data_IF_366990493133
#
_entry.id   IF_366990493133
#
_cell.length_a   1.000
_cell.length_b   1.000
_cell.length_c   1.000
_cell.angle_alpha   90.00
_cell.angle_beta   90.00
_cell.angle_gamma   90.00
#
_symmetry.space_group_name_H-M   'P 1'
#
loop_
_entity.id
_entity.type
_entity.pdbx_description
1 polymer ?
#
# COMPACT_ATOMS: atom_id res chain seq x y z
N UNK A 1 21.42 5.77 2.35
CA UNK A 1 21.45 6.18 1.41
C UNK A 1 20.73 5.18 0.37
N UNK A 2 19.76 5.16 -0.47
CA UNK A 2 18.86 4.41 -1.51
C UNK A 2 19.97 4.99 -2.50
N UNK A 3 20.55 3.81 -3.04
CA UNK A 3 21.42 4.31 -4.57
C UNK A 3 20.49 3.98 -5.93
N UNK A 4 20.74 3.99 -7.56
CA UNK A 4 20.10 3.77 -8.32
C UNK A 4 19.77 2.39 -8.43
N UNK A 5 20.48 1.57 -7.99
CA UNK A 5 19.68 0.15 -7.75
C UNK A 5 19.19 -0.37 -7.30
N UNK A 6 18.75 0.63 -6.36
CA UNK A 6 17.58 -0.01 -5.24
C UNK A 6 15.82 0.91 -5.87
N UNK A 7 16.26 1.28 -7.01
CA UNK A 7 15.10 2.27 -7.45
C UNK A 7 15.05 0.72 -9.03
N UNK A 8 15.93 0.39 -9.64
CA UNK A 8 15.91 -0.83 -10.52
C UNK A 8 15.30 -2.13 -10.41
N UNK A 9 14.03 -2.55 -10.29
CA UNK A 9 13.50 -3.75 -9.85
C UNK A 9 14.40 -5.03 -10.44
N UNK A 10 14.53 -6.00 -10.19
CA UNK A 10 14.75 -7.39 -11.27
C UNK A 10 14.23 -7.18 -12.44
N UNK A 11 14.14 -7.64 -13.59
CA UNK A 11 13.57 -7.51 -14.76
C UNK A 11 12.97 -6.51 -14.91
N UNK A 12 12.94 -5.09 -14.23
CA UNK A 12 11.95 -4.16 -14.28
C UNK A 12 10.35 -4.20 -13.56
N UNK A 13 10.80 -5.72 -13.34
CA UNK A 13 9.50 -5.68 -12.72
C UNK A 13 9.43 -5.84 -11.06
N UNK A 14 7.71 -5.44 -10.32
CA UNK A 14 7.58 -5.27 -8.40
C UNK A 14 6.03 -6.53 -8.83
N UNK A 15 6.44 -7.85 -8.48
CA UNK A 15 5.65 -8.75 -8.11
C UNK A 15 5.03 -9.11 -6.49
N UNK A 16 4.14 -8.50 -5.73
CA UNK A 16 3.62 -8.93 -4.43
C UNK A 16 2.59 -9.33 -4.99
N UNK A 17 2.15 -10.96 -4.79
CA UNK A 17 0.86 -11.84 -4.98
C UNK A 17 0.39 -11.31 -3.50
N UNK A 18 0.94 -11.10 -2.13
CA UNK A 18 -0.14 -11.20 -1.10
C UNK A 18 -0.81 -9.90 -0.98
N UNK A 19 -0.35 -8.87 -1.77
CA UNK A 19 -0.80 -7.78 -1.68
C UNK A 19 -1.45 -7.24 -3.31
N UNK A 20 -1.63 -8.20 -4.26
CA UNK A 20 -2.00 -8.07 -5.27
C UNK A 20 -1.23 -6.84 -6.13
N UNK A 21 -0.49 -7.12 -5.70
CA UNK A 21 0.52 -5.78 -6.60
C UNK A 21 1.37 -6.06 -7.38
N UNK A 22 0.86 -6.15 -9.01
CA UNK A 22 1.75 -6.65 -9.95
C UNK A 22 2.15 -5.01 -11.23
N UNK A 23 3.23 -4.75 -11.21
CA UNK A 23 3.83 -3.88 -11.82
C UNK A 23 4.97 -3.98 -12.50
N UNK A 24 4.95 -3.96 -13.97
CA UNK A 24 6.44 -3.72 -14.84
C UNK A 24 6.69 -2.20 -14.98
N UNK A 25 7.57 -1.93 -14.75
CA UNK A 25 8.47 -0.72 -15.05
C UNK A 25 9.08 -0.54 -16.28
N UNK A 26 8.94 0.66 -16.82
CA UNK A 26 9.95 0.86 -18.09
C UNK A 26 11.33 1.87 -17.40
N UNK A 27 12.78 1.13 -17.21
CA UNK A 27 13.88 2.29 -17.38
C UNK A 27 13.82 3.37 -17.27
N UNK A 28 12.73 4.10 -17.97
CA UNK A 28 12.89 5.63 -18.32
C UNK A 28 12.32 6.25 -16.61
N UNK A 29 10.98 5.52 -16.47
CA UNK A 29 10.49 5.39 -14.95
C UNK A 29 11.36 5.62 -13.90
N UNK A 30 12.23 4.25 -13.57
CA UNK A 30 13.00 4.00 -12.60
C UNK A 30 13.98 5.01 -12.55
N UNK A 31 14.48 5.65 -13.66
CA UNK A 31 15.32 6.63 -13.78
C UNK A 31 14.90 8.21 -13.38
N UNK A 32 13.72 8.00 -13.79
CA UNK A 32 12.88 9.56 -12.97
C UNK A 32 12.56 9.41 -11.27
N UNK A 33 12.33 8.40 -11.48
CA UNK A 33 12.17 8.19 -9.86
C UNK A 33 13.08 8.60 -9.11
N UNK A 34 14.25 7.83 -9.58
CA UNK A 34 15.85 7.98 -8.61
C UNK A 34 16.95 9.41 -9.05
N UNK A 35 16.21 10.25 -10.01
CA UNK A 35 16.38 11.79 -10.28
C UNK A 35 15.96 12.55 -9.24
N UNK A 36 14.22 12.13 -9.32
CA UNK A 36 13.86 13.06 -8.10
C UNK A 36 13.67 12.99 -7.09
N UNK A 37 14.40 11.68 -6.52
CA UNK A 37 14.47 11.37 -4.65
C UNK A 37 16.00 11.75 -4.90
N UNK A 38 17.02 11.61 -5.78
CA UNK A 38 18.49 12.51 -5.38
C UNK A 38 18.70 13.85 -5.86
N UNK A 39 17.36 14.42 -6.49
CA UNK A 39 17.57 15.93 -6.70
C UNK A 39 16.60 16.45 -5.28
N UNK A 40 15.54 15.86 -4.62
CA UNK A 40 15.10 16.06 -3.25
C UNK A 40 14.04 16.97 -3.78
N UNK A 41 13.44 16.57 -5.09
CA UNK A 41 12.24 17.10 -5.81
C UNK A 41 11.00 16.01 -6.39
N UNK A 42 9.96 17.07 -5.87
CA UNK A 42 9.11 15.97 -6.28
C UNK A 42 8.51 15.63 -7.45
N UNK A 43 8.46 14.22 -8.23
CA UNK A 43 8.14 13.91 -9.43
C UNK A 43 6.23 14.17 -9.33
N UNK A 44 5.95 14.48 -10.81
CA UNK A 44 4.71 14.66 -11.47
C UNK A 44 4.70 13.39 -12.63
N UNK A 45 3.85 12.56 -11.69
CA UNK A 45 4.08 11.68 -13.04
C UNK A 45 2.29 12.11 -13.72
N UNK A 46 2.40 12.07 -15.10
CA UNK A 46 1.62 11.94 -16.05
C UNK A 46 0.81 10.79 -16.83
N UNK A 47 -0.33 10.65 -17.61
CA UNK A 47 -0.79 9.79 -18.48
C UNK A 47 -2.07 9.45 -18.73
N UNK A 48 -2.49 8.45 -19.72
CA UNK A 48 -3.70 8.32 -19.65
C UNK A 48 -4.10 7.55 -18.45
N UNK A 49 -5.69 7.80 -17.87
CA UNK A 49 -6.33 7.17 -16.95
C UNK A 49 -6.03 5.30 -16.83
N UNK A 50 -6.14 4.74 -15.60
CA UNK A 50 -5.85 3.45 -15.91
C UNK A 50 -4.42 2.48 -16.77
N UNK A 51 -3.67 3.82 -17.25
CA UNK A 51 -2.19 3.47 -17.11
C UNK A 51 -1.22 3.10 -15.98
N UNK A 52 -1.83 2.79 -14.44
CA UNK A 52 -0.84 1.95 -13.61
C UNK A 52 -0.55 3.24 -12.56
N UNK A 53 -0.63 4.14 -12.43
CA UNK A 53 0.32 5.94 -12.09
C UNK A 53 0.16 5.24 -10.63
N UNK A 54 -1.04 5.01 -10.30
CA UNK A 54 -1.08 4.70 -8.49
C UNK A 54 -0.35 3.85 -8.27
N UNK A 55 0.04 2.15 -9.19
CA UNK A 55 -0.02 1.10 -8.74
C UNK A 55 1.85 1.29 -8.67
N UNK A 56 2.42 1.99 -9.68
CA UNK A 56 3.75 2.37 -10.03
C UNK A 56 4.01 2.76 -8.22
N UNK A 57 3.49 3.62 -7.91
CA UNK A 57 4.01 4.74 -7.05
C UNK A 57 3.67 3.38 -5.89
N UNK A 58 3.16 2.96 -5.63
CA UNK A 58 2.77 1.71 -4.46
C UNK A 58 3.86 0.24 -4.93
N UNK A 59 4.32 -0.02 -5.71
CA UNK A 59 5.62 -0.54 -6.30
C UNK A 59 6.94 -0.15 -6.13
N UNK A 60 6.98 1.29 -6.02
CA UNK A 60 8.35 1.45 -5.67
C UNK A 60 8.37 1.78 -4.39
N UNK A 61 7.01 2.02 -3.98
CA UNK A 61 7.43 2.01 -2.19
C UNK A 61 7.02 0.99 -1.59
N UNK A 62 6.95 -0.22 -1.80
CA UNK A 62 7.48 -1.36 -1.19
C UNK A 62 8.11 -1.94 -1.72
N UNK A 63 9.45 -1.85 -2.63
CA UNK A 63 10.22 -2.08 -3.39
C UNK A 63 11.23 -1.53 -2.11
N UNK A 64 11.08 -0.25 -2.07
CA UNK A 64 12.26 0.76 -1.38
C UNK A 64 12.09 0.45 0.27
N UNK A 65 10.44 0.03 0.81
CA UNK A 65 10.31 0.02 2.20
C UNK A 65 9.72 0.83 2.51
N UNK A 66 9.32 1.80 1.60
CA UNK A 66 8.52 3.29 1.99
C UNK A 66 7.37 2.82 2.68
N UNK A 67 6.66 3.61 4.00
CA UNK A 67 5.47 3.99 3.48
C UNK A 67 4.66 4.08 2.31
N UNK A 68 3.41 3.79 2.17
CA UNK A 68 2.69 4.64 0.66
C UNK A 68 1.75 5.61 0.92
N UNK A 69 1.62 7.13 1.02
CA UNK A 69 0.57 7.73 1.77
C UNK A 69 -0.18 8.33 0.56
N UNK A 70 -1.29 8.09 0.24
CA UNK A 70 -2.19 8.04 -0.87
C UNK A 70 -3.08 8.93 -0.80
N UNK A 71 -3.50 10.09 -1.43
CA UNK A 71 -4.62 10.92 -1.19
C UNK A 71 -5.03 11.30 -2.08
N UNK A 72 -6.52 11.48 -2.31
CA UNK A 72 -7.41 12.48 -3.58
C UNK A 72 -7.47 13.66 -3.25
N UNK A 73 -6.95 14.94 -4.40
CA UNK A 73 -7.13 16.20 -4.08
C UNK A 73 -8.14 16.41 -5.39
N UNK A 74 -9.34 17.06 -4.62
CA UNK A 74 -10.80 17.43 -5.32
C UNK A 74 -10.37 19.15 -4.89
N UNK A 75 -11.63 19.44 -5.68
CA UNK A 75 -11.95 20.90 -5.50
C UNK A 75 -12.68 21.60 -4.01
N UNK A 76 -12.95 20.72 -3.16
CA UNK A 76 -13.48 20.49 -1.76
C UNK A 76 -12.27 19.97 -0.74
N UNK A 77 -11.27 20.34 -1.18
CA UNK A 77 -9.97 19.31 -0.20
C UNK A 77 -9.40 20.82 0.22
N UNK A 78 -9.81 21.13 1.50
CA UNK A 78 -9.10 22.12 2.79
C UNK A 78 -7.77 21.98 2.88
N UNK A 79 -6.78 22.59 3.61
CA UNK A 79 -5.39 22.69 4.16
C UNK A 79 -5.47 21.65 4.93
N UNK A 80 -6.34 21.68 6.33
CA UNK A 80 -6.88 20.80 7.55
C UNK A 80 -7.18 19.35 7.05
N UNK A 81 -7.20 19.02 5.41
CA UNK A 81 -7.49 17.82 4.79
C UNK A 81 -6.18 16.84 4.82
N UNK A 82 -5.07 17.66 4.35
CA UNK A 82 -3.66 17.63 4.64
C UNK A 82 -3.32 17.46 5.91
N UNK A 83 -3.51 18.02 6.88
CA UNK A 83 -2.88 17.60 8.34
C UNK A 83 -3.23 15.73 8.71
N UNK A 84 -2.52 16.06 9.51
CA UNK A 84 -2.83 14.27 10.43
C UNK A 84 -4.43 14.14 10.80
N UNK A 85 -4.37 12.83 10.15
CA UNK A 85 -5.94 12.24 10.41
C UNK A 85 -5.78 11.33 11.52
N UNK A 86 -6.81 11.41 12.47
CA UNK A 86 -6.92 10.57 13.42
C UNK A 86 -7.80 9.36 13.47
N UNK A 87 -7.48 8.22 12.53
CA UNK A 87 -8.75 7.12 12.30
C UNK A 87 -8.91 6.54 13.24
N UNK A 88 -10.38 6.87 14.03
CA UNK A 88 -10.64 6.48 15.16
C UNK A 88 -11.61 5.32 14.62
N UNK A 89 -12.36 4.79 13.52
CA UNK A 89 -12.94 3.69 13.28
C UNK A 89 -12.04 2.63 12.87
N UNK A 90 -11.07 3.03 11.71
CA UNK A 90 -10.27 2.04 11.85
C UNK A 90 -9.45 1.31 12.85
N UNK A 91 -9.24 1.75 14.20
CA UNK A 91 -8.80 1.43 15.25
C UNK A 91 -10.06 0.58 16.00
N UNK A 92 -10.90 1.38 15.91
CA UNK A 92 -12.61 0.41 16.42
C UNK A 92 -12.55 -1.26 15.88
N UNK A 93 -12.55 -1.10 14.84
CA UNK A 93 -12.69 -2.40 13.87
C UNK A 93 -10.95 -3.34 14.52
N UNK A 94 -10.17 -2.95 14.07
CA UNK A 94 -8.90 -3.56 14.65
C UNK A 94 -9.28 -3.79 16.18
N UNK A 95 -9.85 -3.25 17.34
CA UNK A 95 -10.30 -3.63 18.44
C UNK A 95 -11.06 -4.59 18.67
N UNK A 96 -12.23 -4.65 17.80
CA UNK A 96 -13.06 -5.88 18.09
C UNK A 96 -12.61 -6.75 16.90
N UNK A 97 -11.98 -6.80 16.06
CA UNK A 97 -11.91 -8.06 15.22
C UNK A 97 -10.53 -9.09 16.27
N UNK A 98 -9.99 -8.38 17.52
CA UNK A 98 -8.97 -8.85 18.42
C UNK A 98 -9.54 -9.68 19.21
N UNK A 99 -10.75 -8.62 19.83
CA UNK A 99 -11.97 -9.49 20.42
C UNK A 99 -12.69 -10.69 20.46
N UNK A 100 -13.08 -11.24 19.33
CA UNK A 100 -13.58 -12.33 19.05
C UNK A 100 -12.81 -13.91 19.43
N UNK A 101 -12.88 -14.16 20.75
CA UNK A 101 -11.93 -15.42 20.84
C UNK A 101 -12.93 -16.67 19.84
N UNK A 102 -11.82 -17.40 19.37
CA UNK A 102 -12.05 -18.79 18.90
C UNK A 102 -12.55 -19.48 20.27
N UNK A 103 -13.86 -20.73 19.62
CA UNK A 103 -14.62 -21.00 20.62
C UNK A 103 -15.74 -21.87 19.98
N UNK A 104 -15.19 -22.80 19.49
CA UNK A 104 -16.63 -23.42 19.15
C UNK A 104 -16.55 -24.08 20.17
N UNK A 105 -18.30 -24.58 20.53
CA UNK A 105 -18.86 -25.58 21.64
C UNK A 105 -18.84 -26.77 20.68
N UNK A 106 -17.81 -27.93 21.19
CA UNK A 106 -17.64 -29.32 21.20
C UNK A 106 -19.04 -29.88 21.17
N UNK A 107 -20.08 -30.24 20.41
CA UNK A 107 -21.19 -30.93 20.60
C UNK A 107 -21.17 -32.23 21.51
N UNK A 108 -21.47 -32.45 22.83
CA UNK A 108 -21.33 -32.99 23.52
C UNK A 108 -22.52 -34.66 22.61
N UNK A 109 -21.73 -35.67 22.66
CA UNK A 109 -22.39 -36.82 22.29
C UNK A 109 -23.26 -37.01 23.46
N UNK A 110 -24.76 -37.64 23.12
CA UNK A 110 -25.71 -37.86 23.69
C UNK A 110 -26.67 -39.25 23.90
N UNK A 111 -26.00 -40.18 24.40
CA UNK A 111 -26.49 -41.48 24.32
C UNK A 111 -25.31 -42.29 25.35
N UNK A 112 -26.31 -43.21 25.81
CA UNK A 112 -27.50 -43.44 26.56
C UNK A 112 -27.76 -44.23 27.40
N UNK A 113 -29.29 -43.87 28.07
CA UNK A 113 -29.44 -45.35 29.30
C UNK A 113 -28.98 -44.76 31.44
N UNK A 114 -30.33 -44.84 31.54
CA UNK A 114 -30.44 -45.84 32.57
C UNK A 114 -31.81 -45.50 33.28
#
# INVERSE_FOLDING_TARGET
MPTLEDFLPEDLQVSIPERSLYHQFEEADCHALWAAHAAGRPLLVRGKPGAGKSQMARAIAEQLGWACVEAVISGGTELDDLHWHFDAIGRLGEAQARSMPDGAPSRPEDQPES
#
